data_IF_754959240804
#
_entry.id   IF_754959240804
#
_cell.length_a   1.000
_cell.length_b   1.000
_cell.length_c   1.000
_cell.angle_alpha   90.00
_cell.angle_beta   90.00
_cell.angle_gamma   90.00
#
_symmetry.space_group_name_H-M   'P 1'
#
loop_
_entity.id
_entity.type
_entity.pdbx_description
1 polymer ?
#
# COMPACT_ATOMS: atom_id res chain seq x y z
N UNK A 1 40.40 -1.33 0.44
CA UNK A 1 39.25 -1.35 -0.82
C UNK A 1 37.99 -1.43 0.15
N UNK A 2 37.62 -0.07 0.03
CA UNK A 2 36.82 0.31 1.22
C UNK A 2 35.44 0.73 0.12
N UNK A 3 34.29 0.81 1.15
CA UNK A 3 33.17 1.42 0.66
C UNK A 3 31.95 1.21 0.08
N UNK A 4 30.66 1.80 0.08
CA UNK A 4 29.21 1.10 -0.71
C UNK A 4 29.40 0.02 -1.03
N UNK A 5 28.03 -0.34 -0.17
CA UNK A 5 26.89 -0.05 1.06
C UNK A 5 26.24 0.29 -0.53
N UNK A 6 25.90 0.32 -1.51
CA UNK A 6 24.72 0.05 -1.90
C UNK A 6 23.83 -0.26 -1.02
N UNK A 7 23.57 -0.14 0.60
CA UNK A 7 22.05 -0.16 0.50
C UNK A 7 20.95 0.52 -0.21
N UNK A 8 20.58 -0.54 -1.17
CA UNK A 8 19.55 0.49 -2.20
C UNK A 8 18.50 1.02 -0.89
N UNK A 9 18.72 2.38 -1.11
CA UNK A 9 17.95 3.19 -0.44
C UNK A 9 16.19 2.94 -1.05
N UNK A 10 15.82 1.66 -0.39
CA UNK A 10 14.62 1.74 -0.67
C UNK A 10 13.52 2.40 -0.01
N UNK A 11 13.47 3.64 -0.52
CA UNK A 11 11.88 4.52 -0.25
C UNK A 11 11.12 3.70 0.68
N UNK A 12 10.80 4.59 1.88
CA UNK A 12 9.80 3.39 2.54
C UNK A 12 8.34 3.11 1.61
N UNK A 13 8.09 2.15 1.19
CA UNK A 13 6.58 2.13 0.69
C UNK A 13 5.83 2.11 1.14
N UNK A 14 4.77 3.19 0.67
CA UNK A 14 3.20 2.55 1.44
C UNK A 14 2.58 2.05 0.66
N UNK A 15 1.89 0.93 0.90
CA UNK A 15 1.31 -0.18 0.44
C UNK A 15 -0.27 -0.36 1.25
N UNK A 16 -1.30 -0.02 0.70
CA UNK A 16 -2.71 0.11 1.16
C UNK A 16 -2.96 -1.18 0.28
N UNK A 17 -4.51 -2.13 0.99
CA UNK A 17 -5.15 -2.51 0.46
C UNK A 17 -7.01 -2.25 1.26
N UNK A 18 -7.78 -1.55 0.29
CA UNK A 18 -9.26 -1.33 0.71
C UNK A 18 -10.24 -2.29 0.26
N UNK A 19 -11.00 -2.93 1.21
CA UNK A 19 -12.00 -3.72 0.20
C UNK A 19 -13.55 -2.52 0.52
N UNK A 20 -14.18 -3.43 -0.18
CA UNK A 20 -15.54 -2.42 -0.05
C UNK A 20 -16.40 -3.37 -0.69
N UNK A 21 -17.81 -3.23 -0.08
CA UNK A 21 -19.01 -3.59 -0.01
C UNK A 21 -20.07 -2.86 -0.56
N UNK A 22 -21.28 -3.69 -1.32
CA UNK A 22 -22.29 -2.57 -1.96
C UNK A 22 -23.38 -2.37 -0.68
N UNK A 23 -23.81 -1.12 -0.11
CA UNK A 23 -24.70 -1.05 0.56
C UNK A 23 -26.47 -1.20 0.00
N UNK A 24 -27.06 -1.23 0.66
CA UNK A 24 -28.64 -1.05 0.04
C UNK A 24 -29.04 -0.34 -0.64
N UNK A 25 -28.25 0.51 -1.41
CA UNK A 25 -28.39 1.21 -2.54
C UNK A 25 -27.55 0.78 -3.55
N UNK A 26 -26.48 0.23 -3.17
CA UNK A 26 -25.86 -0.86 -4.29
C UNK A 26 -24.49 0.33 -4.19
N UNK A 27 -24.36 1.21 -3.61
CA UNK A 27 -23.24 2.29 -3.28
C UNK A 27 -21.82 1.43 -2.93
N UNK A 28 -20.60 1.55 -3.29
CA UNK A 28 -19.15 1.07 -3.07
C UNK A 28 -18.83 1.78 -1.70
N UNK A 29 -19.42 0.95 -0.34
CA UNK A 29 -18.51 1.57 0.49
C UNK A 29 -17.71 1.07 1.35
N UNK A 30 -16.21 1.00 1.90
CA UNK A 30 -15.29 1.03 2.31
C UNK A 30 -15.64 -0.05 3.53
N UNK A 31 -15.11 -1.69 3.47
CA UNK A 31 -15.39 -2.23 4.64
C UNK A 31 -15.03 -2.27 6.07
N UNK A 32 -13.22 -1.72 5.87
CA UNK A 32 -12.51 -0.72 6.66
C UNK A 32 -11.60 -0.26 6.66
N UNK A 33 -11.08 0.50 6.99
CA UNK A 33 -9.98 1.36 7.39
C UNK A 33 -8.91 1.14 6.41
N UNK A 34 -8.08 1.60 5.32
CA UNK A 34 -6.72 1.57 4.56
C UNK A 34 -5.98 0.46 5.22
N UNK A 35 -6.13 -0.91 5.00
CA UNK A 35 -4.75 -2.12 5.70
C UNK A 35 -3.21 -1.46 5.11
N UNK A 36 -2.97 -1.19 5.98
CA UNK A 36 -1.75 -1.45 5.12
C UNK A 36 -0.39 -2.01 5.34
N UNK A 37 0.45 -3.00 4.52
CA UNK A 37 1.01 -3.61 4.03
C UNK A 37 2.53 -3.41 3.82
N UNK A 38 3.26 -4.82 4.56
CA UNK A 38 4.25 -3.80 4.40
C UNK A 38 5.66 -4.64 3.13
N UNK A 39 4.87 -5.62 2.59
CA UNK A 39 5.27 -5.62 1.09
C UNK A 39 4.03 -5.66 0.11
N UNK A 40 4.77 -5.42 -1.40
CA UNK A 40 3.46 -5.47 -2.36
C UNK A 40 2.96 -7.28 -2.60
N UNK A 41 3.78 -8.06 -2.25
CA UNK A 41 3.55 -9.67 -2.39
C UNK A 41 1.96 -9.96 -1.18
N UNK A 42 2.80 -9.08 -0.11
CA UNK A 42 1.39 -9.50 0.49
C UNK A 42 0.72 -8.64 0.75
N UNK A 43 0.04 -7.67 -0.01
CA UNK A 43 -0.84 -6.73 -0.09
C UNK A 43 -2.03 -7.85 -1.41
N UNK A 44 -0.95 -8.23 -2.14
CA UNK A 44 -1.83 -9.40 -3.17
C UNK A 44 -2.50 -10.39 -2.74
N UNK A 45 -1.66 -10.91 -1.67
CA UNK A 45 -2.27 -11.93 -1.12
C UNK A 45 -3.25 -11.83 -0.17
N UNK A 46 -3.11 -10.42 0.64
CA UNK A 46 -4.47 -10.16 1.33
C UNK A 46 -5.43 -10.14 0.06
N UNK A 47 -5.64 -9.38 -0.51
CA UNK A 47 -6.20 -8.59 -1.62
C UNK A 47 -7.11 -9.88 -2.16
N UNK A 48 -6.63 -10.92 -2.82
CA UNK A 48 -6.86 -12.28 -3.15
C UNK A 48 -7.73 -13.06 -2.31
N UNK A 49 -7.46 -12.84 -1.19
CA UNK A 49 -8.12 -13.69 0.55
C UNK A 49 -9.59 -13.28 0.29
N UNK A 50 -9.64 -11.63 0.21
CA UNK A 50 -10.81 -10.76 -0.03
C UNK A 50 -12.00 -10.64 -0.82
N UNK A 51 -11.05 -10.86 -2.22
CA UNK A 51 -11.62 -10.88 -3.66
C UNK A 51 -12.86 -11.51 -3.60
N UNK A 52 -13.19 -13.03 -2.61
CA UNK A 52 -14.45 -13.99 -2.43
C UNK A 52 -15.40 -13.50 -1.65
N UNK A 53 -15.16 -12.97 -0.84
CA UNK A 53 -16.17 -11.70 0.61
C UNK A 53 -16.89 -10.44 0.01
N UNK A 54 -15.53 -9.96 -0.71
CA UNK A 54 -16.17 -8.39 -0.86
C UNK A 54 -17.06 -7.74 -2.30
N UNK A 55 -17.57 -7.01 -2.35
CA UNK A 55 -17.88 -6.36 -4.13
C UNK A 55 -16.76 -5.42 -4.81
N UNK A 56 -15.83 -5.33 -4.18
CA UNK A 56 -14.48 -4.47 -4.64
C UNK A 56 -13.54 -4.49 -3.90
N UNK A 57 -12.58 -4.87 -4.40
CA UNK A 57 -11.12 -4.12 -4.07
C UNK A 57 -9.96 -3.24 -4.89
N UNK A 58 -9.02 -2.28 -3.93
CA UNK A 58 -8.14 -1.64 -4.34
C UNK A 58 -7.05 -2.47 -3.63
N UNK A 59 -5.76 -2.23 -4.08
CA UNK A 59 -4.80 -2.26 -3.69
C UNK A 59 -3.42 -1.22 -4.58
N UNK A 60 -2.97 -0.43 -3.76
CA UNK A 60 -2.18 0.07 -4.33
C UNK A 60 -0.86 0.28 -3.52
N UNK A 61 0.04 0.63 -4.26
CA UNK A 61 1.50 1.54 -3.32
C UNK A 61 1.83 2.81 -4.00
N UNK A 62 2.51 3.57 -3.06
CA UNK A 62 3.39 4.65 -3.23
C UNK A 62 4.98 4.37 -2.50
N UNK A 63 5.83 5.71 -3.42
CA UNK A 63 6.77 5.78 -2.64
C UNK A 63 6.67 6.77 -1.08
N UNK A 64 6.68 6.43 -0.10
CA UNK A 64 7.02 7.88 1.12
C UNK A 64 8.48 8.40 0.92
N UNK A 65 7.92 9.30 0.03
CA UNK A 65 9.21 10.33 -0.01
C UNK A 65 9.44 11.07 1.32
N UNK A 66 10.46 10.60 1.94
CA UNK A 66 10.40 11.71 3.23
C UNK A 66 11.12 12.53 2.87
N UNK A 67 11.23 13.81 3.15
CA UNK A 67 11.57 15.12 2.50
C UNK A 67 12.86 14.72 2.69
N UNK A 68 13.31 15.42 0.98
CA UNK A 68 14.62 15.43 1.15
C UNK A 68 15.21 16.74 2.07
N UNK A 69 16.88 16.39 2.65
CA UNK A 69 17.55 17.29 3.08
C UNK A 69 17.23 18.64 2.23
N UNK A 70 16.98 19.80 2.71
CA UNK A 70 16.90 20.85 2.02
C UNK A 70 18.57 21.47 2.07
N UNK A 71 19.41 20.66 0.68
CA UNK A 71 20.54 21.50 1.10
C UNK A 71 20.80 22.58 0.84
N UNK A 72 20.67 23.72 1.65
CA UNK A 72 21.40 25.20 1.79
C UNK A 72 22.54 25.27 1.54
N UNK A 73 22.99 25.73 0.10
CA UNK A 73 24.13 26.08 -0.22
C UNK A 73 24.23 28.10 0.48
#
# INVERSE_FOLDING_TARGET
MSENILRQQKTPKLIVVTAFDRDESGDLQPVFGPAEQQTEDRAIRTAKGLAAKHAGLIAWSRDARWGEPMESH
#
